data_IF_090037360069
#
_entry.id   IF_090037360069
#
_cell.length_a   1.000
_cell.length_b   1.000
_cell.length_c   1.000
_cell.angle_alpha   90.00
_cell.angle_beta   90.00
_cell.angle_gamma   90.00
#
_symmetry.space_group_name_H-M   'P 1'
#
loop_
_entity.id
_entity.type
_entity.pdbx_description
1 polymer ?
2 polymer ?
3 non-polymer ?
4 water ?
#
# COMPACT_ATOMS: atom_id res chain seq x y z
N UNK A 1 2.50 -4.95 0.23
CA UNK A 1 3.62 -5.80 0.75
C UNK A 1 3.78 -7.10 -0.01
N UNK A 2 4.99 -7.68 -0.02
CA UNK A 2 5.23 -8.94 -0.73
C UNK A 2 5.04 -10.18 0.15
N UNK A 3 5.51 -11.31 -0.36
CA UNK A 3 5.46 -12.62 0.29
C UNK A 3 4.66 -12.77 1.59
N UNK A 4 5.29 -13.36 2.59
CA UNK A 4 4.64 -13.58 3.87
C UNK A 4 4.94 -12.53 4.92
N UNK A 5 4.01 -11.62 5.13
CA UNK A 5 4.24 -10.57 6.11
C UNK A 5 3.03 -9.67 6.33
N UNK A 6 3.15 -8.70 7.26
CA UNK A 6 2.08 -7.76 7.62
C UNK A 6 1.01 -7.54 6.55
N UNK A 7 -0.04 -8.35 6.62
CA UNK A 7 -1.17 -8.29 5.71
C UNK A 7 -2.41 -7.94 6.53
N UNK A 8 -2.21 -7.62 7.80
CA UNK A 8 -3.34 -7.32 8.67
C UNK A 8 -4.25 -6.19 8.21
N UNK A 9 -3.70 -5.21 7.51
CA UNK A 9 -4.54 -4.11 7.03
C UNK A 9 -5.61 -4.68 6.11
N UNK A 10 -5.27 -5.79 5.47
CA UNK A 10 -6.18 -6.46 4.55
C UNK A 10 -7.21 -7.34 5.26
N UNK A 11 -6.80 -7.95 6.37
CA UNK A 11 -7.70 -8.86 7.06
C UNK A 11 -8.43 -8.34 8.29
N UNK A 12 -8.85 -7.09 8.24
CA UNK A 12 -9.59 -6.47 9.33
C UNK A 12 -11.07 -6.74 9.10
N UNK A 13 -11.88 -6.45 10.11
CA UNK A 13 -13.33 -6.56 9.98
C UNK A 13 -13.62 -5.11 9.61
N UNK A 14 -13.64 -4.83 8.31
CA UNK A 14 -13.83 -3.47 7.79
C UNK A 14 -15.12 -2.75 8.16
N UNK A 15 -16.16 -3.50 8.49
CA UNK A 15 -17.44 -2.89 8.85
C UNK A 15 -18.29 -3.93 9.58
N UNK A 16 -19.37 -3.49 10.24
CA UNK A 16 -20.26 -4.40 10.97
C UNK A 16 -20.70 -5.65 10.21
N UNK A 17 -20.86 -5.52 8.89
CA UNK A 17 -21.28 -6.66 8.09
C UNK A 17 -20.16 -7.25 7.26
N UNK A 18 -18.92 -6.98 7.64
CA UNK A 18 -17.75 -7.50 6.93
C UNK A 18 -17.87 -9.01 6.70
N UNK A 19 -17.79 -9.41 5.44
CA UNK A 19 -17.92 -10.81 5.03
C UNK A 19 -16.57 -11.44 4.69
N UNK A 20 -15.53 -10.62 4.63
CA UNK A 20 -14.19 -11.11 4.28
C UNK A 20 -13.48 -11.72 5.47
N UNK A 21 -13.00 -12.95 5.29
CA UNK A 21 -12.31 -13.64 6.37
C UNK A 21 -11.06 -14.37 5.90
N UNK A 22 -9.96 -14.11 6.59
CA UNK A 22 -8.68 -14.71 6.29
C UNK A 22 -8.74 -16.23 6.19
N UNK A 23 -9.69 -16.84 6.92
CA UNK A 23 -9.80 -18.29 6.91
C UNK A 23 -10.69 -18.89 5.82
N UNK A 24 -11.33 -18.04 5.02
CA UNK A 24 -12.23 -18.55 3.98
C UNK A 24 -12.21 -17.81 2.64
N UNK A 25 -11.59 -16.64 2.62
CA UNK A 25 -11.55 -15.83 1.41
C UNK A 25 -11.00 -16.46 0.13
N UNK A 26 -11.67 -16.16 -0.97
CA UNK A 26 -11.26 -16.59 -2.30
C UNK A 26 -11.47 -15.37 -3.20
N UNK A 27 -10.79 -15.31 -4.35
CA UNK A 27 -10.97 -14.16 -5.23
C UNK A 27 -12.37 -14.02 -5.82
N UNK A 28 -12.77 -12.77 -6.06
CA UNK A 28 -14.06 -12.47 -6.64
C UNK A 28 -13.87 -11.53 -7.83
N UNK A 29 -13.30 -10.35 -7.59
CA UNK A 29 -13.04 -9.41 -8.66
C UNK A 29 -11.92 -9.95 -9.54
N UNK A 30 -11.92 -9.56 -10.81
CA UNK A 30 -10.91 -10.01 -11.76
C UNK A 30 -9.50 -9.56 -11.38
N UNK A 31 -9.43 -8.52 -10.55
CA UNK A 31 -8.15 -7.95 -10.13
C UNK A 31 -7.56 -8.60 -8.88
N UNK A 32 -8.29 -9.53 -8.27
CA UNK A 32 -7.81 -10.19 -7.06
C UNK A 32 -7.16 -11.55 -7.32
N UNK A 33 -6.25 -11.92 -6.44
CA UNK A 33 -5.57 -13.21 -6.52
C UNK A 33 -5.54 -13.80 -5.12
N UNK A 34 -4.77 -13.20 -4.22
CA UNK A 34 -4.67 -13.72 -2.86
C UNK A 34 -5.04 -12.73 -1.77
N UNK A 35 -5.47 -11.54 -2.18
CA UNK A 35 -5.87 -10.49 -1.22
C UNK A 35 -7.12 -9.78 -1.71
N UNK A 36 -8.00 -9.38 -0.78
CA UNK A 36 -9.23 -8.68 -1.14
C UNK A 36 -9.03 -7.23 -1.58
N UNK A 37 -9.77 -6.83 -2.61
CA UNK A 37 -9.67 -5.46 -3.10
C UNK A 37 -10.24 -4.53 -2.03
N UNK A 38 -9.61 -3.37 -1.86
CA UNK A 38 -10.06 -2.42 -0.86
C UNK A 38 -10.19 -1.00 -1.41
N UNK A 39 -10.99 -0.20 -0.72
CA UNK A 39 -11.22 1.19 -1.11
C UNK A 39 -10.98 2.07 0.10
N UNK A 40 -10.39 3.24 -0.12
CA UNK A 40 -10.12 4.17 0.97
C UNK A 40 -11.32 5.09 1.17
N UNK A 41 -11.84 5.11 2.39
CA UNK A 41 -12.97 5.97 2.74
C UNK A 41 -12.43 7.24 3.36
N UNK A 42 -12.89 8.39 2.86
CA UNK A 42 -12.42 9.69 3.34
C UNK A 42 -13.08 10.22 4.62
N UNK A 43 -13.84 9.39 5.31
CA UNK A 43 -14.50 9.81 6.56
C UNK A 43 -13.44 10.10 7.62
N UNK A 44 -13.49 11.29 8.22
CA UNK A 44 -12.52 11.65 9.24
C UNK A 44 -11.09 11.48 8.74
N UNK A 45 -10.24 10.85 9.54
CA UNK A 45 -8.86 10.65 9.13
C UNK A 45 -8.75 9.50 8.12
N UNK A 46 -9.89 8.95 7.74
CA UNK A 46 -9.91 7.88 6.75
C UNK A 46 -9.65 6.45 7.22
N UNK A 47 -10.20 5.49 6.47
CA UNK A 47 -10.02 4.09 6.78
C UNK A 47 -10.27 3.28 5.51
N UNK A 48 -9.85 2.01 5.52
CA UNK A 48 -10.03 1.16 4.35
C UNK A 48 -11.14 0.14 4.54
N UNK A 49 -11.91 -0.09 3.47
CA UNK A 49 -12.99 -1.08 3.53
C UNK A 49 -12.85 -2.05 2.36
N UNK A 50 -13.35 -3.27 2.55
CA UNK A 50 -13.30 -4.27 1.50
C UNK A 50 -14.36 -3.91 0.45
N UNK A 51 -13.94 -3.85 -0.81
CA UNK A 51 -14.86 -3.52 -1.89
C UNK A 51 -16.08 -4.43 -1.89
N UNK A 52 -15.82 -5.73 -1.71
CA UNK A 52 -16.85 -6.76 -1.69
C UNK A 52 -17.89 -6.49 -0.60
N UNK A 53 -17.41 -6.05 0.57
CA UNK A 53 -18.29 -5.78 1.69
C UNK A 53 -19.19 -4.57 1.46
N UNK A 54 -18.79 -3.70 0.54
CA UNK A 54 -19.58 -2.51 0.23
C UNK A 54 -20.64 -2.85 -0.83
N UNK A 55 -20.66 -4.12 -1.23
CA UNK A 55 -21.59 -4.63 -2.25
C UNK A 55 -21.40 -3.97 -3.61
N UNK A 56 -20.17 -3.58 -3.90
CA UNK A 56 -19.87 -2.94 -5.17
C UNK A 56 -19.55 -3.94 -6.27
N UNK A 57 -20.19 -3.77 -7.43
CA UNK A 57 -19.93 -4.66 -8.55
C UNK A 57 -18.60 -4.23 -9.14
N UNK A 58 -17.95 -5.12 -9.88
CA UNK A 58 -16.64 -4.82 -10.44
C UNK A 58 -16.53 -3.53 -11.23
N UNK A 59 -17.47 -3.27 -12.14
CA UNK A 59 -17.36 -2.04 -12.94
C UNK A 59 -17.31 -0.81 -12.04
N UNK A 60 -18.07 -0.84 -10.95
CA UNK A 60 -18.10 0.31 -10.04
C UNK A 60 -16.74 0.46 -9.35
N UNK A 61 -16.19 -0.68 -8.93
CA UNK A 61 -14.89 -0.70 -8.25
C UNK A 61 -13.82 -0.14 -9.18
N UNK A 62 -13.84 -0.57 -10.44
CA UNK A 62 -12.86 -0.11 -11.41
C UNK A 62 -12.98 1.39 -11.65
N UNK A 63 -14.21 1.90 -11.72
CA UNK A 63 -14.41 3.33 -11.92
C UNK A 63 -13.82 4.10 -10.74
N UNK A 64 -14.02 3.57 -9.54
CA UNK A 64 -13.47 4.22 -8.35
C UNK A 64 -11.95 4.27 -8.39
N UNK A 65 -11.33 3.16 -8.80
CA UNK A 65 -9.88 3.08 -8.87
C UNK A 65 -9.27 4.03 -9.91
N UNK A 66 -10.05 4.35 -10.95
CA UNK A 66 -9.58 5.22 -12.02
C UNK A 66 -9.87 6.70 -11.77
N UNK A 67 -10.89 6.97 -10.94
CA UNK A 67 -11.24 8.35 -10.66
C UNK A 67 -10.36 9.01 -9.62
N UNK A 68 -10.49 10.32 -9.47
CA UNK A 68 -9.71 11.07 -8.50
C UNK A 68 -10.58 11.58 -7.37
N UNK A 69 -11.86 11.22 -7.40
CA UNK A 69 -12.81 11.65 -6.39
C UNK A 69 -12.71 10.87 -5.08
N UNK A 70 -13.16 11.51 -4.00
CA UNK A 70 -13.16 10.90 -2.67
C UNK A 70 -14.29 9.90 -2.55
N UNK A 71 -14.05 8.81 -1.82
CA UNK A 71 -15.06 7.79 -1.62
C UNK A 71 -15.47 7.72 -0.15
N UNK A 72 -16.77 7.54 0.09
CA UNK A 72 -17.28 7.41 1.45
C UNK A 72 -18.01 6.07 1.51
N UNK A 73 -17.60 5.22 2.45
CA UNK A 73 -18.19 3.90 2.58
C UNK A 73 -19.66 3.98 3.00
N UNK A 74 -20.36 2.88 2.83
CA UNK A 74 -21.79 2.82 3.14
C UNK A 74 -22.15 3.31 4.54
N UNK A 75 -21.21 3.21 5.47
CA UNK A 75 -21.43 3.66 6.85
C UNK A 75 -21.28 5.16 7.03
N UNK A 76 -20.54 5.81 6.13
CA UNK A 76 -20.29 7.23 6.29
C UNK A 76 -20.73 8.16 5.17
N UNK A 77 -21.09 7.60 4.02
CA UNK A 77 -21.50 8.42 2.89
C UNK A 77 -22.71 9.30 3.16
N UNK A 78 -23.62 8.84 4.02
CA UNK A 78 -24.80 9.65 4.31
C UNK A 78 -24.41 10.91 5.09
N UNK A 79 -23.46 10.76 6.01
CA UNK A 79 -22.98 11.89 6.81
C UNK A 79 -22.27 12.86 5.87
N UNK A 80 -21.55 12.33 4.89
CA UNK A 80 -20.81 13.15 3.94
C UNK A 80 -21.70 13.92 2.99
N UNK A 81 -22.90 13.40 2.75
CA UNK A 81 -23.85 14.04 1.83
C UNK A 81 -24.82 14.99 2.53
N UNK A 82 -24.92 14.89 3.85
CA UNK A 82 -25.82 15.72 4.63
C UNK A 82 -25.46 17.20 4.53
N UNK B 1 21.85 6.45 12.15
CA UNK B 1 22.02 7.29 13.37
C UNK B 1 21.93 6.52 14.67
N UNK B 2 22.44 7.10 15.77
CA UNK B 2 22.44 6.47 17.10
C UNK B 2 21.04 6.37 17.68
N UNK B 3 20.88 5.57 18.73
CA UNK B 3 19.58 5.41 19.38
C UNK B 3 19.04 6.78 19.81
N UNK B 4 17.78 7.05 19.47
CA UNK B 4 17.18 8.31 19.83
C UNK B 4 17.29 9.38 18.77
N UNK B 5 18.17 9.16 17.80
CA UNK B 5 18.36 10.11 16.71
C UNK B 5 17.11 10.20 15.83
N UNK B 6 16.83 11.39 15.26
CA UNK B 6 15.67 11.62 14.39
C UNK B 6 15.52 10.60 13.28
N UNK B 7 14.28 10.32 12.91
CA UNK B 7 13.97 9.34 11.85
C UNK B 7 13.04 9.97 10.81
N UNK B 8 13.29 11.23 10.49
CA UNK B 8 12.46 11.94 9.55
C UNK B 8 12.46 11.33 8.16
N UNK B 9 11.27 11.20 7.58
CA UNK B 9 11.15 10.63 6.25
C UNK B 9 10.88 9.14 6.24
N UNK B 10 11.09 8.48 7.39
CA UNK B 10 10.85 7.04 7.48
C UNK B 10 9.38 6.70 7.69
N UNK B 11 8.71 7.48 8.53
CA UNK B 11 7.32 7.20 8.84
C UNK B 11 6.33 8.12 8.15
N UNK B 12 6.46 8.22 6.83
CA UNK B 12 5.56 9.03 6.03
C UNK B 12 4.64 8.04 5.31
N UNK B 13 3.61 8.56 4.66
CA UNK B 13 2.73 7.71 3.87
C UNK B 13 3.42 7.85 2.52
N UNK B 14 4.22 6.85 2.17
CA UNK B 14 5.00 6.90 0.94
C UNK B 14 4.24 6.84 -0.35
N UNK B 15 3.03 6.28 -0.32
CA UNK B 15 2.22 6.17 -1.53
C UNK B 15 0.75 5.95 -1.18
N UNK B 16 -0.14 6.06 -2.17
CA UNK B 16 -1.58 5.87 -1.97
C UNK B 16 -2.00 4.60 -1.21
N UNK B 17 -1.18 3.56 -1.26
CA UNK B 17 -1.54 2.33 -0.54
C UNK B 17 -0.52 1.99 0.54
N UNK B 18 0.21 3.00 1.03
CA UNK B 18 1.22 2.78 2.05
C UNK B 18 0.72 1.85 3.14
N UNK B 19 1.60 0.90 3.40
CA UNK B 19 1.48 -0.24 4.27
C UNK B 19 2.11 -0.08 5.64
N UNK B 20 3.05 0.84 5.69
CA UNK B 20 3.85 1.08 6.85
C UNK B 20 3.35 2.15 7.81
N UNK B 21 3.10 1.71 9.05
CA UNK B 21 2.58 2.59 10.10
C UNK B 21 3.47 2.53 11.33
N UNK B 22 3.92 3.69 11.79
CA UNK B 22 4.78 3.76 12.97
C UNK B 22 4.17 3.12 14.21
N UNK B 23 2.84 2.95 14.20
CA UNK B 23 2.16 2.35 15.35
C UNK B 23 2.00 0.83 15.25
N UNK B 24 2.42 0.23 14.14
CA UNK B 24 2.25 -1.21 13.98
C UNK B 24 3.40 -1.94 13.27
N UNK B 25 4.25 -1.19 12.59
CA UNK B 25 5.35 -1.78 11.83
C UNK B 25 6.26 -2.76 12.59
N UNK B 26 6.65 -3.82 11.89
CA UNK B 26 7.56 -4.83 12.44
C UNK B 26 8.51 -5.15 11.28
N UNK B 27 9.72 -5.64 11.59
CA UNK B 27 10.66 -5.95 10.50
C UNK B 27 10.18 -7.03 9.52
N UNK B 28 10.62 -6.90 8.28
CA UNK B 28 10.29 -7.87 7.24
C UNK B 28 11.54 -8.37 6.55
N UNK B 29 12.27 -7.46 5.92
CA UNK B 29 13.50 -7.84 5.23
C UNK B 29 14.56 -8.16 6.27
N UNK B 30 15.52 -9.00 5.90
CA UNK B 30 16.59 -9.41 6.80
C UNK B 30 17.48 -8.23 7.21
N UNK B 31 17.38 -7.13 6.48
CA UNK B 31 18.20 -5.96 6.78
C UNK B 31 17.53 -4.95 7.70
N UNK B 32 16.30 -5.25 8.13
CA UNK B 32 15.56 -4.35 9.01
C UNK B 32 15.57 -4.76 10.47
N UNK B 33 15.49 -3.76 11.34
CA UNK B 33 15.45 -3.98 12.77
C UNK B 33 14.32 -3.12 13.34
N UNK B 34 14.53 -1.80 13.34
CA UNK B 34 13.53 -0.88 13.89
C UNK B 34 13.02 0.18 12.93
N UNK B 35 13.46 0.12 11.67
CA UNK B 35 13.04 1.09 10.66
C UNK B 35 12.82 0.42 9.30
N UNK B 36 11.80 0.90 8.54
CA UNK B 36 11.47 0.34 7.23
C UNK B 36 12.51 0.61 6.15
N UNK B 37 12.78 -0.42 5.34
CA UNK B 37 13.73 -0.26 4.25
C UNK B 37 13.06 0.65 3.23
N UNK B 38 13.84 1.55 2.64
CA UNK B 38 13.29 2.48 1.66
C UNK B 38 14.20 2.59 0.46
N UNK B 39 13.63 3.02 -0.66
CA UNK B 39 14.36 3.18 -1.91
C UNK B 39 14.09 4.56 -2.49
N UNK B 40 15.12 5.14 -3.12
CA UNK B 40 14.99 6.46 -3.70
C UNK B 40 14.44 6.41 -5.13
N UNK B 41 13.32 7.09 -5.35
CA UNK B 41 12.69 7.17 -6.67
C UNK B 41 13.21 8.42 -7.37
N UNK B 42 13.66 8.27 -8.61
CA UNK B 42 14.21 9.39 -9.37
C UNK B 42 13.22 10.28 -10.12
N UNK B 43 11.93 10.15 -9.83
CA UNK B 43 10.93 10.99 -10.49
C UNK B 43 11.12 12.44 -10.02
N UNK B 44 11.27 13.36 -10.98
CA UNK B 44 11.44 14.76 -10.63
C UNK B 44 12.60 14.99 -9.67
N UNK B 45 12.37 15.76 -8.62
CA UNK B 45 13.42 16.04 -7.65
C UNK B 45 13.63 14.84 -6.73
N UNK B 46 12.82 13.81 -6.92
CA UNK B 46 12.95 12.60 -6.13
C UNK B 46 12.18 12.51 -4.82
N UNK B 47 11.94 11.28 -4.37
CA UNK B 47 11.24 11.03 -3.12
C UNK B 47 11.54 9.60 -2.70
N UNK B 48 11.27 9.27 -1.44
CA UNK B 48 11.53 7.93 -0.93
C UNK B 48 10.26 7.11 -0.69
N UNK B 49 10.32 5.83 -1.03
CA UNK B 49 9.19 4.94 -0.82
C UNK B 49 9.64 3.72 -0.03
N UNK B 50 8.73 3.12 0.71
CA UNK B 50 9.06 1.92 1.49
C UNK B 50 9.14 0.76 0.52
N UNK B 51 10.20 -0.05 0.61
CA UNK B 51 10.37 -1.18 -0.28
C UNK B 51 9.17 -2.12 -0.17
N UNK B 52 8.70 -2.29 1.05
CA UNK B 52 7.57 -3.17 1.34
C UNK B 52 6.31 -2.73 0.59
N UNK B 53 6.06 -1.43 0.58
CA UNK B 53 4.89 -0.87 -0.10
C UNK B 53 4.95 -0.98 -1.61
N UNK B 54 6.14 -1.27 -2.14
CA UNK B 54 6.30 -1.41 -3.58
C UNK B 54 6.14 -2.88 -3.95
N UNK B 55 5.89 -3.72 -2.95
CA UNK B 55 5.72 -5.16 -3.14
C UNK B 55 6.97 -5.83 -3.69
N UNK B 56 8.13 -5.38 -3.24
CA UNK B 56 9.38 -5.96 -3.69
C UNK B 56 9.90 -7.02 -2.74
N UNK B 57 10.31 -8.15 -3.32
CA UNK B 57 10.85 -9.24 -2.51
C UNK B 57 12.27 -8.81 -2.14
N UNK B 58 12.81 -9.41 -1.08
CA UNK B 58 14.15 -9.06 -0.64
C UNK B 58 15.22 -9.16 -1.72
N UNK B 59 15.16 -10.23 -2.50
CA UNK B 59 16.11 -10.44 -3.60
C UNK B 59 16.17 -9.18 -4.45
N UNK B 60 15.00 -8.67 -4.82
CA UNK B 60 14.90 -7.47 -5.65
C UNK B 60 15.45 -6.24 -4.95
N UNK B 61 15.10 -6.10 -3.66
CA UNK B 61 15.56 -4.96 -2.88
C UNK B 61 17.09 -4.92 -2.79
N UNK B 62 17.70 -6.08 -2.53
CA UNK B 62 19.16 -6.15 -2.43
C UNK B 62 19.80 -5.78 -3.75
N UNK B 63 19.29 -6.31 -4.86
CA UNK B 63 19.84 -6.00 -6.17
C UNK B 63 19.77 -4.49 -6.40
N UNK B 64 18.65 -3.88 -6.03
CA UNK B 64 18.50 -2.44 -6.18
C UNK B 64 19.56 -1.71 -5.37
N UNK B 65 19.87 -2.21 -4.17
CA UNK B 65 20.86 -1.57 -3.32
C UNK B 65 22.28 -1.76 -3.86
N UNK B 66 22.49 -2.82 -4.63
CA UNK B 66 23.79 -3.12 -5.21
C UNK B 66 23.96 -2.39 -6.53
N UNK B 67 22.85 -2.17 -7.24
CA UNK B 67 22.90 -1.52 -8.53
C UNK B 67 23.22 -0.04 -8.49
N UNK B 68 23.42 0.54 -9.67
CA UNK B 68 23.76 1.95 -9.78
C UNK B 68 22.81 2.76 -10.66
N UNK B 69 21.90 2.10 -11.36
CA UNK B 69 20.97 2.85 -12.21
C UNK B 69 19.80 3.41 -11.40
N UNK B 70 19.02 4.27 -12.03
CA UNK B 70 17.88 4.91 -11.39
C UNK B 70 16.65 4.04 -11.20
N UNK B 71 16.02 4.20 -10.03
CA UNK B 71 14.82 3.46 -9.72
C UNK B 71 13.62 4.40 -9.76
N UNK B 72 12.50 3.90 -10.27
CA UNK B 72 11.27 4.68 -10.32
C UNK B 72 10.20 3.84 -9.64
N UNK B 73 9.54 4.41 -8.64
CA UNK B 73 8.51 3.68 -7.89
C UNK B 73 7.33 3.30 -8.77
N UNK B 74 6.46 2.45 -8.25
CA UNK B 74 5.30 1.97 -8.99
C UNK B 74 4.40 3.09 -9.50
N UNK B 75 4.48 4.26 -8.88
CA UNK B 75 3.67 5.39 -9.30
C UNK B 75 4.27 6.17 -10.46
N UNK B 76 5.58 6.08 -10.64
CA UNK B 76 6.23 6.86 -11.69
C UNK B 76 7.00 6.09 -12.75
N UNK B 77 7.12 4.79 -12.59
CA UNK B 77 7.88 4.02 -13.57
C UNK B 77 7.27 4.05 -14.98
N UNK B 78 5.93 3.99 -15.09
CA UNK B 78 5.31 4.02 -16.40
C UNK B 78 5.68 5.32 -17.12
N UNK B 79 5.66 6.42 -16.37
CA UNK B 79 6.01 7.72 -16.93
C UNK B 79 7.45 7.73 -17.43
N UNK B 80 8.37 7.20 -16.61
CA UNK B 80 9.78 7.17 -16.97
C UNK B 80 10.05 6.32 -18.20
N UNK B 81 9.35 5.20 -18.33
CA UNK B 81 9.54 4.30 -19.47
C UNK B 81 8.85 4.78 -20.76
N UNK B 82 7.98 5.77 -20.63
CA UNK B 82 7.25 6.31 -21.79
C UNK B 82 8.15 6.97 -22.81
N UNK C 1 20.53 1.78 -6.91
CA UNK C 1 19.77 2.99 -6.49
C UNK C 1 20.00 3.27 -5.01
N UNK C 2 19.75 4.52 -4.60
CA UNK C 2 19.91 4.88 -3.20
C UNK C 2 18.86 4.15 -2.38
N UNK C 3 19.27 3.55 -1.27
CA UNK C 3 18.34 2.83 -0.41
C UNK C 3 18.63 3.11 1.06
N UNK C 4 17.71 2.71 1.94
CA UNK C 4 17.87 2.86 3.37
C UNK C 4 17.61 1.52 4.04
N UNK C 5 18.37 1.21 5.08
CA UNK C 5 18.20 -0.03 5.82
C UNK C 5 18.34 -1.28 4.94
N UNK C 6 19.35 -1.29 4.08
CA UNK C 6 19.59 -2.45 3.21
C UNK C 6 20.97 -3.04 3.48
N UNK C 7 21.67 -2.47 4.45
CA UNK C 7 23.00 -2.94 4.82
C UNK C 7 22.91 -4.35 5.42
N UNK C 8 23.77 -5.24 4.93
CA UNK C 8 23.80 -6.61 5.43
C UNK C 8 25.09 -6.84 6.20
N UNK C 9 26.17 -6.72 5.59
N UNK D 1 -10.55 7.48 -6.36
CA UNK D 1 -10.30 7.10 -4.94
C UNK D 1 -9.15 6.12 -4.84
N UNK D 2 -8.53 6.05 -3.67
CA UNK D 2 -7.42 5.12 -3.45
C UNK D 2 -7.99 3.74 -3.28
N UNK D 3 -7.35 2.78 -3.94
CA UNK D 3 -7.78 1.40 -3.87
C UNK D 3 -6.58 0.45 -3.82
N UNK D 4 -6.85 -0.77 -3.38
CA UNK D 4 -5.83 -1.81 -3.30
C UNK D 4 -6.32 -3.02 -4.09
N UNK D 5 -5.41 -3.68 -4.79
CA UNK D 5 -5.72 -4.86 -5.57
C UNK D 5 -6.75 -4.60 -6.68
N UNK D 6 -6.52 -3.55 -7.46
CA UNK D 6 -7.42 -3.22 -8.56
C UNK D 6 -6.72 -3.14 -9.90
N UNK D 7 -5.54 -3.75 -10.00
CA UNK D 7 -4.79 -3.75 -11.26
C UNK D 7 -5.38 -4.77 -12.21
N UNK D 8 -5.61 -4.36 -13.45
CA UNK D 8 -6.20 -5.23 -14.46
C UNK D 8 -5.49 -6.57 -14.57
N UNK D 9 -6.28 -7.65 -14.56
CA UNK D 9 -5.74 -9.00 -14.66
C UNK D 9 -5.44 -9.36 -16.11
X LIG E 1 -14.89 -6.33 4.91
X LIG F 1 -16.06 5.03 5.96
X LIG G 1 4.99 3.05 2.49
X LIG H 1 8.15 7.80 -7.46
#
# INVERSE_FOLDING_TARGET
GPLGSPEFGYWITCCPTCDVDINTWVPFYSTELNKPAMIYCSHGDGHWVHAQCMDLEERTLIHLSEGSNKYYCNEHVQIARA
GPLGSPEFGYWITCCPTCDVDINTWVPFYSTELNKPAMIYCSHGDGHWVHAQCMDLEERTLIHLSEGSNKYYCNEHVQIARA
AXTKQTARA
AXTKQTARA
ZN ZN
ZN ZN
ZN ZN
ZN ZN
#
